data_IF_547137062391
#
_entry.id   IF_547137062391
#
_cell.length_a   1.000
_cell.length_b   1.000
_cell.length_c   1.000
_cell.angle_alpha   90.00
_cell.angle_beta   90.00
_cell.angle_gamma   90.00
#
_symmetry.space_group_name_H-M   'P 1'
#
loop_
_entity.id
_entity.type
_entity.pdbx_description
1 polymer ?
#
# COMPACT_ATOMS: atom_id res chain seq x y z
N UNK A 1 17.79 3.31 16.40
CA UNK A 1 16.19 3.32 15.51
C UNK A 1 16.68 4.28 14.01
N UNK A 2 16.80 4.16 13.07
CA UNK A 2 15.97 5.01 11.82
C UNK A 2 14.68 4.82 11.86
N UNK A 3 14.36 6.33 12.01
CA UNK A 3 13.48 6.72 12.19
C UNK A 3 11.78 6.07 11.41
N UNK A 4 10.66 5.60 10.88
CA UNK A 4 9.80 5.78 10.02
C UNK A 4 10.32 6.66 8.64
N UNK A 5 10.43 6.37 7.60
CA UNK A 5 10.96 6.94 6.54
C UNK A 5 10.32 8.22 6.26
N UNK A 6 9.34 8.99 7.23
CA UNK A 6 8.95 10.20 7.46
C UNK A 6 9.51 10.93 8.84
N UNK A 7 10.24 10.26 9.67
CA UNK A 7 9.93 11.21 10.94
C UNK A 7 11.27 12.37 9.96
N UNK A 8 11.13 13.99 10.18
CA UNK A 8 11.78 14.81 9.56
C UNK A 8 11.19 15.41 8.42
N UNK A 9 10.43 14.44 7.66
CA UNK A 9 9.52 14.94 6.31
C UNK A 9 8.31 16.30 6.68
N UNK A 10 8.89 16.87 6.63
CA UNK A 10 8.07 18.44 7.07
C UNK A 10 6.84 18.95 5.66
N UNK A 11 7.57 18.96 4.49
CA UNK A 11 7.47 19.18 3.36
C UNK A 11 7.65 18.73 2.04
N UNK A 12 6.86 18.84 1.28
CA UNK A 12 7.36 18.32 -0.05
C UNK A 12 8.69 18.43 -0.50
N UNK A 13 9.88 19.06 -0.47
CA UNK A 13 11.14 19.50 -0.16
C UNK A 13 11.82 18.42 0.37
N UNK A 14 11.59 18.17 1.45
CA UNK A 14 11.77 17.23 2.33
C UNK A 14 12.05 15.80 1.82
N UNK A 15 10.99 15.28 1.56
CA UNK A 15 9.94 13.90 0.78
C UNK A 15 11.33 13.96 -0.37
N UNK A 16 10.87 15.20 -1.38
CA UNK A 16 11.72 14.84 -2.05
C UNK A 16 13.22 14.63 -2.29
N UNK A 17 13.94 14.89 -1.23
CA UNK A 17 15.35 15.05 -0.39
C UNK A 17 15.26 13.69 0.25
N UNK A 18 14.56 12.59 0.76
CA UNK A 18 14.42 11.33 1.32
C UNK A 18 14.28 10.64 -0.04
N UNK A 19 13.67 10.39 -0.77
CA UNK A 19 13.25 10.19 -2.24
C UNK A 19 14.67 9.91 -2.79
N UNK A 20 15.09 11.30 -3.30
CA UNK A 20 16.75 10.71 -4.07
C UNK A 20 17.49 10.94 -3.26
N UNK A 21 17.99 10.65 -2.39
CA UNK A 21 18.91 9.80 -0.91
C UNK A 21 18.30 8.25 -1.92
N UNK A 22 17.51 7.72 -1.99
CA UNK A 22 16.97 6.41 -1.63
C UNK A 22 17.06 5.86 -3.06
N UNK A 23 17.39 6.98 -3.86
CA UNK A 23 17.37 6.72 -5.42
C UNK A 23 18.99 6.55 -5.53
N UNK A 24 19.96 8.16 -4.90
CA UNK A 24 21.18 7.70 -5.56
C UNK A 24 21.93 6.08 -4.71
N UNK A 25 21.19 5.72 -3.53
CA UNK A 25 21.77 4.62 -2.84
C UNK A 25 22.35 3.09 -3.35
N UNK A 26 21.52 3.14 -4.82
CA UNK A 26 21.47 1.86 -5.67
C UNK A 26 21.03 2.15 -6.95
N UNK A 27 21.55 1.24 -8.26
CA UNK A 27 21.22 1.14 -9.04
C UNK A 27 19.79 0.68 -9.12
N UNK A 28 18.84 1.36 -9.81
CA UNK A 28 17.54 1.07 -10.59
C UNK A 28 17.45 0.15 -11.25
N UNK A 29 16.65 -1.21 -11.30
CA UNK A 29 16.66 -1.73 -12.95
C UNK A 29 15.55 -1.67 -13.04
N UNK A 30 15.32 -1.17 -14.41
CA UNK A 30 13.75 -1.14 -15.21
C UNK A 30 12.49 -1.83 -14.95
N UNK A 31 12.73 -2.65 -13.96
CA UNK A 31 11.79 -3.40 -13.24
C UNK A 31 11.26 -2.36 -12.07
N UNK A 32 12.43 -1.99 -11.26
CA UNK A 32 12.31 -1.64 -10.21
C UNK A 32 11.60 -0.16 -9.65
N UNK A 33 10.66 -0.11 -8.73
CA UNK A 33 10.07 0.94 -8.26
C UNK A 33 10.80 1.67 -7.13
N UNK A 34 10.65 2.99 -6.86
CA UNK A 34 10.85 4.00 -5.68
C UNK A 34 9.90 4.26 -4.81
N UNK A 35 9.37 2.98 -3.77
CA UNK A 35 8.20 3.15 -3.20
C UNK A 35 8.60 3.73 -1.62
N UNK A 36 7.66 5.12 -1.52
CA UNK A 36 7.41 5.50 -0.19
C UNK A 36 6.12 5.05 0.52
N UNK A 37 6.34 4.72 1.59
CA UNK A 37 5.34 4.20 2.48
C UNK A 37 4.91 5.02 3.73
N UNK A 38 3.48 6.05 3.46
CA UNK A 38 3.44 6.37 4.88
C UNK A 38 3.05 8.23 5.33
N UNK A 39 3.40 8.92 3.79
CA UNK A 39 3.26 10.26 4.10
C UNK A 39 1.91 10.53 4.17
N UNK A 40 1.67 12.01 4.81
CA UNK A 40 0.40 12.01 5.39
C UNK A 40 0.71 13.81 4.70
N UNK A 41 -0.66 13.88 4.00
CA UNK A 41 -0.47 15.64 3.44
C UNK A 41 -0.66 16.41 4.05
N UNK A 42 -2.13 15.92 5.44
CA UNK A 42 -1.90 17.12 6.78
C UNK A 42 -0.88 17.32 7.47
N UNK A 43 0.15 16.59 7.42
CA UNK A 43 1.43 17.32 7.73
C UNK A 43 2.30 17.91 7.35
N UNK A 44 2.30 17.90 5.90
CA UNK A 44 3.13 18.79 4.81
C UNK A 44 3.33 20.42 5.19
N UNK A 45 4.06 20.70 4.63
CA UNK A 45 4.32 22.45 5.12
C UNK A 45 3.41 23.11 4.17
N UNK A 46 2.89 22.55 2.84
CA UNK A 46 2.21 22.82 1.43
C UNK A 46 0.81 22.20 1.71
N UNK A 47 0.39 21.85 2.90
CA UNK A 47 -0.96 21.73 2.97
C UNK A 47 -1.45 21.14 1.67
N UNK A 48 -1.41 20.50 0.71
CA UNK A 48 -1.47 19.61 -0.20
C UNK A 48 -0.46 17.85 -0.26
N UNK A 49 -1.69 17.33 -1.17
CA UNK A 49 -0.79 15.76 -1.55
C UNK A 49 0.27 16.35 -2.72
N UNK A 50 1.28 15.60 -2.63
CA UNK A 50 2.26 15.62 -4.30
C UNK A 50 1.59 15.57 -4.90
N UNK A 51 1.76 15.29 -5.97
CA UNK A 51 1.52 15.50 -7.44
C UNK A 51 2.60 14.77 -8.52
N UNK A 52 2.15 14.20 -9.70
CA UNK A 52 3.61 13.71 -10.40
C UNK A 52 4.67 14.44 -10.79
N UNK A 53 4.39 16.05 -10.79
CA UNK A 53 5.52 16.84 -11.36
C UNK A 53 6.01 17.15 -10.02
N UNK A 54 5.88 16.86 -9.03
CA UNK A 54 6.71 17.02 -7.56
C UNK A 54 7.54 15.76 -7.75
N UNK A 55 7.50 14.67 -8.08
CA UNK A 55 7.72 13.69 -8.14
C UNK A 55 8.75 13.16 -9.68
N UNK A 56 8.57 13.79 -10.96
CA UNK A 56 9.10 14.42 -12.05
C UNK A 56 10.35 14.90 -11.86
N UNK A 57 10.57 15.50 -10.42
CA UNK A 57 12.01 16.48 -10.20
C UNK A 57 12.66 15.60 -9.69
N UNK A 58 12.27 14.14 -9.70
CA UNK A 58 12.85 13.10 -8.69
C UNK A 58 13.92 12.17 -10.15
N UNK A 59 12.60 11.70 -10.51
CA UNK A 59 12.75 11.03 -11.60
C UNK A 59 11.73 10.96 -12.91
N UNK A 60 12.16 10.86 -14.18
CA UNK A 60 11.12 10.87 -15.03
C UNK A 60 11.56 9.21 -15.41
N UNK A 61 12.24 8.39 -15.78
CA UNK A 61 12.62 7.11 -15.74
C UNK A 61 12.24 6.01 -15.14
N UNK A 62 12.36 5.88 -13.53
CA UNK A 62 11.89 5.49 -12.48
C UNK A 62 10.40 5.52 -12.17
N UNK A 63 9.51 4.60 -12.42
CA UNK A 63 8.68 4.58 -11.48
C UNK A 63 8.22 4.78 -10.12
N UNK A 64 7.57 6.00 -10.12
CA UNK A 64 8.12 6.03 -8.12
C UNK A 64 6.40 5.99 -7.65
N UNK A 65 6.14 5.51 -6.83
CA UNK A 65 4.57 5.15 -6.02
C UNK A 65 4.52 6.07 -4.54
N UNK A 66 4.32 6.89 -4.23
CA UNK A 66 3.65 6.95 -2.64
C UNK A 66 2.91 6.78 -1.86
N UNK A 67 2.71 5.69 -1.63
CA UNK A 67 1.51 5.14 -0.39
C UNK A 67 1.37 5.98 0.68
N UNK A 68 -0.08 6.78 0.60
CA UNK A 68 -0.50 7.25 1.83
C UNK A 68 -0.18 6.53 3.33
N UNK A 69 -0.27 7.15 4.04
CA UNK A 69 -0.41 6.87 5.80
C UNK A 69 -1.81 5.60 6.10
N UNK A 70 -2.89 6.65 5.37
CA UNK A 70 -4.71 6.10 5.29
C UNK A 70 -4.39 5.16 5.22
N UNK A 71 -3.35 3.87 3.91
CA UNK A 71 -3.93 2.89 3.12
C UNK A 71 -4.87 3.52 1.92
N UNK A 72 -5.35 4.84 2.09
CA UNK A 72 -6.90 4.72 1.06
C UNK A 72 -5.81 6.12 -0.13
N UNK A 73 -5.09 6.30 -0.14
CA UNK A 73 -4.75 7.78 -1.03
C UNK A 73 -3.16 6.63 -1.51
N UNK A 74 -2.89 6.95 -2.69
CA UNK A 74 -1.19 7.33 -3.44
C UNK A 74 -1.21 8.32 -4.76
N UNK A 75 0.37 8.61 -4.53
CA UNK A 75 0.66 9.62 -5.64
C UNK A 75 1.26 8.74 -6.58
N UNK A 76 1.45 8.52 -8.19
CA UNK A 76 2.45 8.08 -9.01
C UNK A 76 2.89 8.66 -10.07
N UNK A 77 3.94 8.51 -10.45
CA UNK A 77 4.89 9.68 -11.62
C UNK A 77 4.03 9.19 -12.61
N UNK A 78 4.23 9.94 -13.72
CA UNK A 78 4.46 9.72 -15.19
C UNK A 78 4.50 8.23 -15.38
N UNK A 79 6.18 7.78 -15.34
CA UNK A 79 6.23 6.70 -15.47
C UNK A 79 5.47 5.63 -14.60
N UNK A 80 5.45 5.31 -13.72
CA UNK A 80 4.06 4.66 -12.88
C UNK A 80 2.98 4.30 -13.73
N UNK A 81 1.93 5.49 -14.36
CA UNK A 81 0.99 5.54 -14.98
C UNK A 81 0.95 5.37 -16.28
N UNK A 82 2.45 5.48 -16.98
CA UNK A 82 2.23 5.01 -18.15
C UNK A 82 2.10 2.87 -17.89
N UNK A 83 2.98 2.23 -17.28
CA UNK A 83 3.03 1.20 -17.01
C UNK A 83 1.75 0.97 -16.62
N UNK A 84 0.88 1.55 -15.70
CA UNK A 84 -0.15 1.62 -15.30
C UNK A 84 -1.45 1.28 -16.46
N UNK A 85 -0.78 1.60 -17.98
CA UNK A 85 -1.80 2.00 -19.01
C UNK A 85 -2.83 3.31 -18.81
N UNK A 86 -2.43 4.33 -17.69
CA UNK A 86 -3.77 4.93 -17.56
C UNK A 86 -3.05 6.50 -17.98
N UNK A 87 -4.26 7.12 -18.63
CA UNK A 87 -3.67 8.56 -19.41
C UNK A 87 -5.26 9.15 -19.21
N UNK A 88 -4.94 10.70 -19.53
CA UNK A 88 -6.19 11.77 -19.60
C UNK A 88 -8.22 10.87 -19.80
N UNK A 89 -7.44 9.77 -21.06
CA UNK A 89 -8.80 8.66 -21.62
C UNK A 89 -9.59 8.40 -20.35
N UNK A 90 -8.66 7.75 -19.48
CA UNK A 90 -8.79 6.96 -18.50
C UNK A 90 -10.16 7.05 -17.47
N UNK A 91 -11.04 6.59 -17.52
CA UNK A 91 -11.89 6.30 -16.48
C UNK A 91 -11.94 6.19 -14.91
N UNK A 92 -12.11 6.55 -14.36
CA UNK A 92 -11.99 6.35 -12.73
C UNK A 92 -12.81 4.66 -12.98
N UNK A 93 -12.41 3.76 -11.61
CA UNK A 93 -12.86 2.53 -11.33
C UNK A 93 -13.68 2.84 -10.63
N UNK A 94 -14.86 1.44 -10.38
CA UNK A 94 -16.13 1.77 -9.40
C UNK A 94 -15.35 1.76 -7.93
N UNK A 95 -16.20 2.46 -7.29
CA UNK A 95 -15.47 2.49 -5.89
C UNK A 95 -13.90 2.97 -6.34
N UNK A 96 -13.83 3.77 -6.86
CA UNK A 96 -11.93 4.71 -6.77
C UNK A 96 -12.03 6.03 -7.73
N UNK A 97 -10.71 6.91 -7.52
CA UNK A 97 -10.98 7.93 -7.98
C UNK A 97 -9.65 7.92 -8.64
N UNK A 98 -9.09 8.80 -9.82
CA UNK A 98 -7.79 8.98 -10.28
C UNK A 98 -7.88 10.47 -10.10
N UNK A 99 -7.54 11.30 -9.33
CA UNK A 99 -7.39 12.93 -9.06
C UNK A 99 -6.45 13.32 -10.53
N UNK A 100 -7.26 14.52 -10.95
CA UNK A 100 -7.55 15.32 -12.09
C UNK A 100 -6.82 16.85 -11.99
N UNK A 101 -6.16 17.77 -12.26
CA UNK A 101 -6.22 19.07 -12.08
C UNK A 101 -7.43 19.86 -12.67
N UNK A 102 -7.06 20.82 -11.84
CA UNK A 102 -8.41 21.82 -12.00
C UNK A 102 -8.71 21.87 -14.01
N UNK A 103 -10.17 22.02 -13.82
CA UNK A 103 -10.46 22.00 -15.28
C UNK A 103 -9.67 20.92 -16.53
N UNK A 104 -9.33 19.98 -16.13
CA UNK A 104 -8.48 19.12 -16.77
C UNK A 104 -8.89 17.46 -16.56
N UNK A 105 -8.62 16.92 -17.85
CA UNK A 105 -9.05 14.99 -17.54
C UNK A 105 -7.29 14.85 -17.44
N UNK A 106 -6.15 15.84 -17.29
CA UNK A 106 -5.06 15.25 -17.03
C UNK A 106 -4.93 14.80 -15.61
N UNK A 107 -4.79 13.49 -15.06
CA UNK A 107 -4.08 13.03 -14.19
C UNK A 107 -2.72 13.99 -13.49
N UNK A 108 -3.42 14.46 -11.86
CA UNK A 108 -1.93 15.11 -11.01
C UNK A 108 -1.09 13.68 -10.79
N UNK A 109 -1.79 12.65 -11.24
CA UNK A 109 -0.99 11.62 -10.04
C UNK A 109 -1.19 10.90 -9.16
N UNK A 110 -2.08 11.98 -8.82
CA UNK A 110 -3.14 11.36 -7.12
C UNK A 110 -4.53 10.11 -7.93
N UNK A 111 -4.30 8.93 -6.74
CA UNK A 111 -5.24 8.16 -6.71
C UNK A 111 -5.81 7.58 -5.63
N UNK A 112 -7.47 7.68 -5.46
CA UNK A 112 -8.32 7.14 -4.22
C UNK A 112 -9.23 5.54 -4.36
N UNK A 113 -8.58 5.18 -3.39
CA UNK A 113 -9.96 4.07 -2.81
C UNK A 113 -9.32 2.93 -3.93
N UNK A 114 -10.53 2.15 -4.68
CA UNK A 114 -9.99 0.94 -5.49
C UNK A 114 -8.91 1.89 -6.88
N UNK A 115 -8.34 2.81 -7.04
CA UNK A 115 -7.49 3.17 -8.17
C UNK A 115 -6.40 2.97 -7.22
N UNK A 116 -6.00 2.38 -6.29
CA UNK A 116 -4.59 2.86 -5.99
C UNK A 116 -4.21 1.26 -5.56
N UNK A 117 -5.57 0.36 -5.50
CA UNK A 117 -4.48 -1.19 -5.72
C UNK A 117 -4.04 -1.65 -6.66
N UNK A 118 -4.07 -1.17 -8.08
CA UNK A 118 -3.63 -1.72 -9.25
C UNK A 118 -1.47 -1.00 -8.99
N UNK A 119 -2.11 0.26 -8.47
CA UNK A 119 -0.30 0.75 -7.85
C UNK A 119 0.29 0.03 -7.12
N UNK A 120 0.01 0.02 -6.03
CA UNK A 120 -0.11 -0.70 -4.84
C UNK A 120 0.44 -2.04 -4.91
N UNK A 121 -0.18 -3.31 -5.59
CA UNK A 121 -0.01 -3.91 -6.57
C UNK A 121 1.47 -4.19 -7.20
N UNK A 122 1.57 -3.29 -7.97
CA UNK A 122 2.54 -3.47 -9.59
C UNK A 122 3.89 -3.12 -8.42
N UNK A 123 3.68 -1.86 -7.67
CA UNK A 123 4.54 -1.46 -6.76
C UNK A 123 5.03 -2.88 -5.98
N UNK A 124 4.60 -3.47 -5.22
CA UNK A 124 4.51 -4.34 -4.33
C UNK A 124 5.46 -5.95 -5.33
N UNK A 125 4.88 -6.01 -7.05
CA UNK A 125 5.67 -6.90 -7.76
C UNK A 125 6.71 -6.67 -8.03
N UNK A 126 7.46 -5.56 -8.20
CA UNK A 126 8.99 -5.04 -7.93
C UNK A 126 9.65 -5.02 -7.47
N UNK A 127 9.29 -5.46 -6.28
CA UNK A 127 10.22 -6.28 -5.10
C UNK A 127 10.84 -7.33 -4.86
N UNK A 128 12.42 -6.92 -5.21
CA UNK A 128 12.73 -8.38 -5.55
C UNK A 128 13.00 -9.75 -4.44
N UNK A 129 12.67 -8.82 -3.03
CA UNK A 129 13.25 -10.08 -2.24
C UNK A 129 11.54 -9.38 -1.18
N UNK A 130 11.06 -9.70 -1.15
CA UNK A 130 9.73 -9.54 -0.30
C UNK A 130 9.52 -10.38 0.90
N UNK A 131 10.16 -11.83 0.85
CA UNK A 131 10.31 -12.48 2.12
C UNK A 131 11.17 -11.99 3.08
N UNK A 132 12.48 -10.98 2.76
CA UNK A 132 12.99 -10.14 3.68
C UNK A 132 11.78 -8.83 4.32
N UNK A 133 11.05 -8.67 3.58
CA UNK A 133 10.27 -7.17 4.51
C UNK A 133 9.52 -8.09 5.64
N UNK A 134 8.92 -9.21 5.43
CA UNK A 134 8.57 -10.02 6.66
C UNK A 134 9.68 -10.12 7.48
N UNK A 135 10.75 -10.80 7.32
CA UNK A 135 11.50 -11.44 8.32
C UNK A 135 12.12 -9.29 9.38
N UNK A 136 12.45 -8.27 8.48
CA UNK A 136 12.19 -7.55 9.27
C UNK A 136 11.34 -6.83 10.26
N UNK A 137 9.67 -7.23 9.78
CA UNK A 137 8.58 -6.86 10.70
C UNK A 137 8.70 -7.75 11.51
N UNK A 138 8.88 -8.66 11.93
CA UNK A 138 9.12 -9.65 12.91
C UNK A 138 10.14 -9.74 13.66
N UNK A 139 11.57 -9.25 13.71
CA UNK A 139 12.43 -8.41 14.16
C UNK A 139 11.99 -7.29 15.10
N UNK A 140 11.32 -6.51 14.36
CA UNK A 140 10.79 -5.56 15.00
C UNK A 140 9.74 -5.50 16.26
N UNK A 141 8.69 -6.71 15.79
CA UNK A 141 7.89 -7.08 17.16
C UNK A 141 8.39 -7.44 18.17
N UNK A 142 9.44 -8.46 17.40
CA UNK A 142 10.06 -9.74 18.75
C UNK A 142 10.93 -8.49 19.51
N UNK A 143 11.62 -7.73 18.78
CA UNK A 143 12.46 -6.51 19.84
C UNK A 143 11.88 -5.56 20.71
N UNK A 144 10.38 -5.54 20.45
CA UNK A 144 9.49 -4.66 21.17
C UNK A 144 8.65 -5.78 21.85
N UNK A 145 8.63 -6.58 22.66
CA UNK A 145 8.09 -8.01 23.34
C UNK A 145 6.89 -8.49 22.54
N UNK A 146 6.72 -8.08 21.54
CA UNK A 146 5.62 -8.41 20.46
C UNK A 146 5.63 -10.44 20.32
N UNK A 147 4.93 -11.08 21.19
CA UNK A 147 5.01 -12.28 20.63
C UNK A 147 4.39 -13.00 19.83
N UNK A 148 2.71 -12.21 19.11
CA UNK A 148 1.61 -12.73 18.46
C UNK A 148 1.50 -11.85 17.38
N UNK A 149 1.95 -11.75 15.97
CA UNK A 149 0.66 -10.85 15.22
C UNK A 149 0.10 -11.05 14.31
N UNK A 150 -0.76 -10.40 13.54
CA UNK A 150 -2.37 -11.01 13.10
C UNK A 150 -1.95 -10.28 11.63
N UNK A 151 -2.17 -11.02 10.37
CA UNK A 151 -2.46 -10.94 9.41
C UNK A 151 -4.21 -10.47 9.06
N UNK A 152 -4.41 -9.67 9.30
CA UNK A 152 -6.14 -9.55 8.99
C UNK A 152 -6.41 -9.29 7.75
N UNK A 153 -5.69 -9.25 6.18
CA UNK A 153 -5.84 -9.31 4.92
C UNK A 153 -5.21 -9.82 4.18
N UNK A 154 -4.84 -11.33 4.25
CA UNK A 154 -3.70 -12.05 3.83
C UNK A 154 -4.40 -12.87 2.60
N UNK A 155 -3.28 -12.80 1.42
CA UNK A 155 -3.50 -13.23 0.25
C UNK A 155 -3.23 -14.66 0.27
N UNK A 156 -3.30 -15.58 -0.80
CA UNK A 156 -2.62 -16.65 -0.90
C UNK A 156 -1.21 -16.70 -1.15
N UNK A 157 -0.77 -15.44 -2.13
CA UNK A 157 0.54 -15.33 -1.94
C UNK A 157 1.26 -15.05 -0.99
N UNK A 158 0.40 -14.22 -0.02
CA UNK A 158 1.00 -13.50 1.00
C UNK A 158 1.41 -14.83 2.23
N UNK A 159 0.80 -15.91 2.10
CA UNK A 159 0.70 -17.16 2.96
C UNK A 159 1.87 -17.79 1.95
N UNK A 160 2.04 -17.34 1.36
CA UNK A 160 3.43 -18.42 0.84
C UNK A 160 4.48 -18.03 1.10
N UNK A 161 4.77 -16.33 1.07
CA UNK A 161 5.77 -15.80 1.27
C UNK A 161 6.32 -15.59 2.66
N UNK A 162 5.39 -15.54 3.45
CA UNK A 162 5.35 -15.54 4.70
C UNK A 162 6.48 -17.11 5.14
N UNK A 163 5.54 -18.19 4.64
CA UNK A 163 6.36 -19.31 4.42
C UNK A 163 7.89 -19.04 4.27
N UNK A 164 7.83 -19.37 2.98
CA UNK A 164 9.02 -18.59 2.60
C UNK A 164 10.34 -18.14 3.48
N UNK A 165 9.44 -17.24 4.01
CA UNK A 165 10.51 -16.00 4.85
C UNK A 165 10.54 -17.05 6.17
N UNK A 166 9.68 -18.03 6.56
CA UNK A 166 10.17 -18.96 8.18
C UNK A 166 11.30 -19.55 7.89
N UNK A 167 11.37 -20.51 6.36
CA UNK A 167 12.27 -21.58 6.19
C UNK A 167 13.23 -21.13 6.04
N UNK A 168 13.33 -19.64 5.83
CA UNK A 168 14.86 -18.77 5.42
C UNK A 168 15.22 -18.58 6.36
N UNK A 169 14.61 -18.16 7.76
CA UNK A 169 14.62 -17.77 8.93
C UNK A 169 13.37 -17.75 9.69
N UNK A 170 13.54 -19.01 10.86
CA UNK A 170 12.72 -19.28 11.75
C UNK A 170 12.34 -17.56 12.12
N UNK A 171 10.77 -17.75 12.36
CA UNK A 171 10.71 -16.40 13.18
C UNK A 171 10.50 -16.88 14.62
N UNK A 172 10.78 -15.44 15.40
CA UNK A 172 10.65 -15.39 17.26
C UNK A 172 9.01 -15.23 17.49
N UNK A 173 8.25 -14.95 16.73
CA UNK A 173 7.03 -14.37 17.03
C UNK A 173 6.00 -15.63 16.07
N UNK A 174 4.98 -15.52 17.00
CA UNK A 174 3.71 -16.11 16.61
C UNK A 174 2.98 -14.98 15.20
N UNK A 175 2.70 -15.73 13.99
CA UNK A 175 2.45 -15.29 12.69
C UNK A 175 0.39 -15.76 13.09
N UNK A 176 -1.13 -15.35 12.60
CA UNK A 176 -1.75 -15.63 12.66
C UNK A 176 -2.79 -15.03 11.54
N UNK A 177 -2.20 -15.84 10.24
CA UNK A 177 -3.23 -15.11 9.21
C UNK A 177 -4.69 -15.17 8.98
N UNK A 178 -5.21 -14.83 8.60
CA UNK A 178 -7.13 -14.02 8.15
C UNK A 178 -6.42 -14.25 6.42
N UNK A 179 -7.00 -14.86 5.34
CA UNK A 179 -7.58 -15.02 4.51
C UNK A 179 -8.50 -14.31 4.01
N UNK A 180 -8.05 -13.45 2.97
CA UNK A 180 -9.49 -12.46 2.42
C UNK A 180 -10.98 -13.47 1.84
N UNK A 181 -11.85 -13.63 1.72
CA UNK A 181 -12.88 -14.13 0.98
C UNK A 181 -13.29 -13.50 -0.19
N UNK A 182 -13.31 -12.06 -0.73
CA UNK A 182 -13.68 -11.36 -1.72
C UNK A 182 -12.83 -12.42 -2.92
N UNK A 183 -13.07 -12.23 -4.21
CA UNK A 183 -13.19 -12.82 -5.32
C UNK A 183 -12.30 -14.05 -5.10
N UNK A 184 -12.62 -14.66 -3.55
CA UNK A 184 -12.27 -16.47 -3.76
C UNK A 184 -13.26 -17.20 -3.78
N UNK A 185 -13.19 -18.45 -5.00
CA UNK A 185 -13.73 -18.98 -5.00
C UNK A 185 -14.39 -19.88 -3.44
N UNK A 186 -15.55 -20.41 -3.13
CA UNK A 186 -15.65 -21.09 -1.92
C UNK A 186 -15.08 -22.49 -2.10
N UNK A 187 -14.56 -23.66 -2.92
CA UNK A 187 -14.05 -24.56 -3.22
C UNK A 187 -12.88 -24.43 -2.34
N UNK A 188 -11.80 -23.19 -3.14
CA UNK A 188 -10.81 -22.87 -2.38
C UNK A 188 -10.26 -22.59 -1.01
N UNK A 189 -11.52 -21.97 -0.23
CA UNK A 189 -11.77 -21.71 1.32
C UNK A 189 -11.96 -22.80 1.59
N UNK A 190 -12.95 -23.49 1.20
CA UNK A 190 -12.76 -25.01 1.65
C UNK A 190 -11.55 -26.03 1.66
N UNK A 191 -10.92 -26.17 1.20
CA UNK A 191 -9.39 -26.43 0.85
C UNK A 191 -8.52 -26.22 1.72
N UNK A 192 -8.87 -24.84 2.68
CA UNK A 192 -8.02 -24.09 3.66
C UNK A 192 -7.66 -25.23 4.95
N UNK A 193 -6.51 -25.46 5.22
CA UNK A 193 -6.47 -26.04 7.06
C UNK A 193 -6.39 -25.09 7.87
N UNK A 194 -7.21 -24.96 8.84
CA UNK A 194 -7.46 -23.99 9.72
C UNK A 194 -6.14 -24.34 11.13
N UNK A 195 -6.21 -23.15 12.34
CA UNK A 195 -5.98 -24.08 13.10
C UNK A 195 -4.82 -24.32 13.39
N UNK A 196 -3.78 -24.87 12.75
CA UNK A 196 -2.46 -25.64 12.68
C UNK A 196 -1.44 -24.95 12.57
N UNK A 197 -0.42 -24.84 13.53
CA UNK A 197 0.95 -23.87 13.26
C UNK A 197 1.67 -24.81 12.05
N UNK A 198 2.62 -24.09 11.67
CA UNK A 198 3.50 -24.65 10.94
C UNK A 198 4.75 -23.57 10.87
N UNK A 199 5.92 -24.08 11.25
CA UNK A 199 6.64 -22.77 11.45
C UNK A 199 6.29 -21.46 11.93
N UNK A 200 5.36 -21.19 13.31
CA UNK A 200 5.07 -20.52 14.03
C UNK A 200 3.80 -19.56 12.77
N UNK A 201 3.31 -20.40 12.16
CA UNK A 201 2.39 -19.37 11.19
C UNK A 201 0.91 -19.77 11.06
N UNK A 202 0.18 -19.75 11.65
CA UNK A 202 -1.06 -20.31 11.52
C UNK A 202 -2.45 -19.35 10.84
N UNK A 203 -3.22 -20.47 9.86
CA UNK A 203 -4.05 -19.77 9.11
C UNK A 203 -5.35 -19.73 10.26
N UNK A 204 -5.83 -18.58 11.03
CA UNK A 204 -6.57 -18.21 12.38
C UNK A 204 -8.33 -18.19 11.61
N UNK A 205 -8.75 -18.07 10.26
CA UNK A 205 -9.11 -18.12 9.87
C UNK A 205 -9.62 -17.52 8.66
N UNK A 206 -10.97 -16.75 8.45
CA UNK A 206 -11.10 -15.97 7.03
C UNK A 206 -11.39 -14.64 7.24
N UNK A 207 -10.94 -13.50 6.69
CA UNK A 207 -11.48 -12.07 6.62
C UNK A 207 -12.61 -11.97 5.85
N UNK A 208 -13.57 -11.06 6.61
CA UNK A 208 -14.50 -10.89 5.31
C UNK A 208 -14.54 -9.28 5.80
N UNK A 209 -14.97 -8.28 4.89
CA UNK A 209 -15.07 -7.02 4.58
C UNK A 209 -16.66 -7.11 3.99
N UNK A 210 -17.14 -5.99 4.54
CA UNK A 210 -18.89 -6.05 4.58
C UNK A 210 -19.12 -4.08 4.12
N UNK A 211 -18.24 -3.35 3.80
CA UNK A 211 -18.34 -1.90 4.01
C UNK A 211 -16.52 -1.99 3.70
N UNK A 212 -16.75 0.01 3.38
CA UNK A 212 -15.42 0.59 3.09
C UNK A 212 -15.51 1.22 4.73
N UNK A 213 -14.49 2.40 4.94
CA UNK A 213 -14.28 3.26 5.51
C UNK A 213 -14.92 4.58 6.10
N UNK A 214 -15.23 4.63 7.30
CA UNK A 214 -15.54 6.39 7.80
C UNK A 214 -14.80 7.28 7.71
N UNK A 215 -13.77 7.43 7.47
CA UNK A 215 -12.26 8.22 6.98
C UNK A 215 -13.03 8.74 5.68
N UNK A 216 -12.87 7.71 4.68
CA UNK A 216 -13.18 7.99 3.01
C UNK A 216 -14.17 8.28 2.97
N UNK A 217 -15.60 7.84 3.75
CA UNK A 217 -17.04 7.97 3.53
C UNK A 217 -17.48 7.09 2.47
N UNK A 218 -16.99 5.82 2.45
CA UNK A 218 -17.36 4.77 2.35
C UNK A 218 -17.94 3.53 3.34
N UNK A 219 -18.06 3.78 4.53
CA UNK A 219 -19.01 2.54 5.16
C UNK A 219 -19.97 2.76 5.20
N UNK A 220 -20.56 1.63 4.87
CA UNK A 220 -22.34 1.65 5.60
C UNK A 220 -22.89 2.17 6.51
N UNK A 221 -23.50 3.11 7.05
CA UNK A 221 -24.58 3.76 7.98
C UNK A 221 -25.88 3.57 8.07
N UNK A 222 -26.27 3.64 9.25
CA UNK A 222 -27.79 3.44 9.39
C UNK A 222 -28.81 4.87 9.00
N UNK A 223 -27.72 5.99 8.88
CA UNK A 223 -28.07 7.45 8.30
C UNK A 223 -27.07 8.11 7.47
N UNK A 224 -26.96 8.76 6.72
CA UNK A 224 -26.49 9.20 5.95
C UNK A 224 -24.95 10.10 6.81
N UNK A 225 -24.03 10.21 6.31
CA UNK A 225 -22.59 10.78 7.18
C UNK A 225 -23.01 12.25 6.79
N UNK A 226 -22.93 13.09 8.33
CA UNK A 226 -23.01 14.41 9.12
C UNK A 226 -22.45 15.29 7.55
N UNK A 227 -21.50 14.69 6.65
CA UNK A 227 -21.12 15.96 6.08
C UNK A 227 -20.76 14.60 4.51
N UNK A 228 -21.36 14.48 3.23
CA UNK A 228 -21.48 13.82 2.77
C UNK A 228 -20.58 13.58 1.72
N UNK A 229 -19.71 12.43 1.09
CA UNK A 229 -19.16 13.14 0.17
C UNK A 229 -18.66 13.62 -0.92
N UNK A 230 -17.99 14.31 -1.64
CA UNK A 230 -18.20 14.99 -2.55
C UNK A 230 -18.84 14.65 -3.79
N UNK A 231 -19.34 13.89 -4.33
CA UNK A 231 -20.17 13.46 -5.50
C UNK A 231 -21.42 13.26 -5.41
N UNK A 232 -21.50 12.80 -3.61
CA UNK A 232 -23.10 12.36 -3.87
C UNK A 232 -23.57 13.26 -3.27
N UNK A 233 -24.99 14.03 -3.91
CA UNK A 233 -25.72 14.62 -3.52
C UNK A 233 -27.39 14.39 -3.75
#
# INVERSE_FOLDING_TARGET
MPLPPWAGVKGIQDLKTVLQKSLDAKNFEPSEWLIGLGHDDSLLKEKRHPIRIDLAEISLEIPIYLFHVSGHLGVANSKAFSIAKLSAASKNPLGGRIRRFLNSSEPTGGVEEAAVYPFQAMAMNSVKNPARGFQKAIEIYAKNGITTAQDGAASFQTRSLLGTAAERDPFDIDVIAYVTSQGIPISQIRSLNFGQYEKRIKLGGIKLILDGSPQVKTAYLSKLYLKPPHDEG
#
